data_IF_704597870291
#
_entry.id   IF_704597870291
#
_cell.length_a   1.000
_cell.length_b   1.000
_cell.length_c   1.000
_cell.angle_alpha   90.00
_cell.angle_beta   90.00
_cell.angle_gamma   90.00
#
_symmetry.space_group_name_H-M   'P 1'
#
loop_
_entity.id
_entity.type
_entity.pdbx_description
1 polymer ?
#
# COMPACT_ATOMS: atom_id res chain seq x y z
N UNK A 1 41.61 6.66 -29.74
CA UNK A 1 41.05 5.44 -28.89
C UNK A 1 40.09 5.97 -28.78
N UNK A 2 38.81 4.90 -29.13
CA UNK A 2 37.61 5.27 -29.03
C UNK A 2 36.69 4.33 -28.05
N UNK A 3 35.99 4.90 -27.06
CA UNK A 3 34.42 4.78 -26.74
C UNK A 3 34.12 3.54 -26.51
N UNK A 4 34.46 2.64 -25.61
CA UNK A 4 33.79 1.63 -24.75
C UNK A 4 33.49 1.71 -23.67
N UNK A 5 32.19 3.47 -23.54
CA UNK A 5 31.19 3.30 -22.17
C UNK A 5 30.12 2.80 -22.31
N UNK A 6 29.71 1.80 -23.28
CA UNK A 6 28.72 1.18 -23.28
C UNK A 6 28.32 -0.23 -22.49
N UNK A 7 30.08 -0.58 -22.53
CA UNK A 7 30.36 -2.28 -21.54
C UNK A 7 30.54 -2.00 -20.18
N UNK A 8 30.28 -0.79 -19.67
CA UNK A 8 30.67 -0.83 -18.08
C UNK A 8 29.81 -1.27 -17.24
N UNK A 9 30.63 -2.59 -16.11
CA UNK A 9 29.92 -2.77 -15.31
C UNK A 9 29.29 -2.14 -14.39
N UNK A 10 28.23 -1.65 -13.80
CA UNK A 10 27.70 -0.69 -13.00
C UNK A 10 27.96 0.73 -13.15
N UNK A 11 28.60 0.78 -14.89
CA UNK A 11 28.45 2.70 -14.84
C UNK A 11 27.37 3.18 -15.00
N UNK A 12 26.98 4.33 -14.53
CA UNK A 12 25.83 5.21 -14.90
C UNK A 12 26.69 5.94 -15.91
N UNK A 13 25.16 5.37 -16.73
CA UNK A 13 24.93 6.35 -18.07
C UNK A 13 24.25 7.06 -18.92
N UNK A 14 24.70 8.08 -19.38
CA UNK A 14 24.16 9.60 -19.60
C UNK A 14 22.87 9.85 -19.74
N UNK A 15 21.75 10.23 -19.24
CA UNK A 15 20.68 9.67 -19.46
C UNK A 15 19.41 10.03 -21.16
N UNK A 16 20.19 10.67 -21.81
CA UNK A 16 20.40 10.15 -23.28
C UNK A 16 20.48 9.51 -24.24
N UNK A 17 21.71 8.66 -23.67
CA UNK A 17 21.75 7.02 -24.47
C UNK A 17 21.06 6.40 -23.11
N UNK A 18 20.58 6.20 -22.30
CA UNK A 18 19.83 5.13 -21.79
C UNK A 18 18.07 5.53 -22.48
N UNK A 19 17.74 7.07 -23.15
CA UNK A 19 16.33 6.71 -23.72
C UNK A 19 16.78 6.43 -25.29
N UNK A 20 17.53 6.87 -25.93
CA UNK A 20 17.83 6.30 -27.07
C UNK A 20 17.95 4.60 -27.32
N UNK A 21 18.74 3.90 -26.11
CA UNK A 21 18.42 2.63 -26.45
C UNK A 21 17.14 1.75 -26.12
N UNK A 22 16.64 3.11 -25.00
CA UNK A 22 15.21 2.30 -24.74
C UNK A 22 14.19 2.32 -25.80
N UNK A 23 14.28 3.33 -26.34
CA UNK A 23 13.47 3.57 -27.96
C UNK A 23 13.85 2.97 -29.05
N UNK A 24 15.45 2.29 -29.27
CA UNK A 24 15.51 1.28 -30.23
C UNK A 24 15.22 -0.02 -30.01
N UNK A 25 15.58 -0.17 -28.49
CA UNK A 25 14.77 -1.59 -27.86
C UNK A 25 13.06 -1.77 -28.03
N UNK A 26 12.70 -0.93 -28.00
CA UNK A 26 11.27 -0.65 -28.40
C UNK A 26 10.62 -0.76 -30.02
N UNK A 27 11.42 0.12 -30.14
CA UNK A 27 11.13 -0.27 -32.00
C UNK A 27 11.39 -1.24 -32.59
N UNK A 28 12.87 -1.65 -32.43
CA UNK A 28 12.89 -3.71 -32.38
C UNK A 28 11.97 -4.31 -31.74
N UNK A 29 11.52 -4.28 -31.22
CA UNK A 29 10.14 -4.95 -30.63
C UNK A 29 9.01 -5.30 -31.58
N UNK A 30 8.82 -3.59 -31.79
CA UNK A 30 7.70 -3.51 -32.59
C UNK A 30 7.91 -3.67 -33.55
N UNK A 31 8.89 -3.82 -34.38
CA UNK A 31 9.34 -4.08 -36.33
C UNK A 31 9.46 -5.71 -36.44
N UNK A 32 9.69 -6.24 -34.70
CA UNK A 32 9.61 -7.60 -34.63
C UNK A 32 8.12 -8.31 -34.99
N UNK A 33 7.39 -8.09 -33.95
CA UNK A 33 5.69 -7.85 -34.30
C UNK A 33 5.46 -7.49 -35.40
N UNK A 34 5.64 -6.89 -36.05
CA UNK A 34 4.76 -6.44 -37.09
C UNK A 34 5.58 -7.36 -38.56
N UNK A 35 6.69 -7.96 -38.01
CA UNK A 35 7.54 -8.60 -39.33
C UNK A 35 6.71 -9.94 -38.74
N UNK A 36 6.44 -10.76 -38.22
CA UNK A 36 6.09 -11.66 -37.64
C UNK A 36 4.80 -12.10 -37.80
N UNK A 37 3.85 -10.74 -38.07
CA UNK A 37 2.56 -11.08 -38.08
C UNK A 37 2.20 -11.07 -39.81
N UNK A 38 3.40 -10.29 -40.13
CA UNK A 38 2.89 -9.81 -41.48
C UNK A 38 3.56 -11.58 -42.72
N UNK A 39 4.18 -11.67 -41.89
CA UNK A 39 5.10 -12.97 -42.95
C UNK A 39 3.84 -14.43 -42.37
N UNK A 40 2.78 -14.47 -42.00
CA UNK A 40 2.17 -15.69 -41.97
C UNK A 40 2.04 -16.45 -40.36
N UNK A 41 3.62 -16.58 -39.84
CA UNK A 41 3.78 -17.77 -39.15
C UNK A 41 3.15 -18.38 -38.00
N UNK A 42 1.93 -17.07 -38.00
CA UNK A 42 1.02 -17.51 -36.85
C UNK A 42 -0.24 -16.98 -37.14
N UNK A 43 -1.23 -17.67 -37.69
CA UNK A 43 -2.42 -17.00 -37.85
C UNK A 43 -2.99 -15.78 -37.66
N UNK A 44 -3.78 -15.25 -38.30
CA UNK A 44 -4.03 -13.24 -38.01
C UNK A 44 -5.18 -13.35 -36.75
N UNK A 45 -5.74 -14.62 -36.79
CA UNK A 45 -6.46 -14.51 -35.38
C UNK A 45 -5.82 -14.57 -34.54
N UNK A 46 -5.00 -15.06 -34.30
CA UNK A 46 -4.06 -14.87 -32.69
C UNK A 46 -2.47 -14.00 -32.84
N UNK A 47 -2.47 -13.41 -34.05
CA UNK A 47 -1.57 -12.30 -34.16
C UNK A 47 -1.97 -11.68 -34.53
N UNK A 48 -2.88 -10.49 -34.56
CA UNK A 48 -3.23 -9.48 -35.85
C UNK A 48 -1.84 -8.43 -35.65
N UNK A 49 -1.64 -7.52 -37.13
CA UNK A 49 -0.89 -6.76 -37.13
C UNK A 49 -1.15 -5.78 -35.85
N UNK A 50 -0.24 -5.05 -35.42
CA UNK A 50 -0.64 -3.93 -34.86
C UNK A 50 -1.76 -2.82 -35.29
N UNK A 51 -1.59 -2.57 -36.39
CA UNK A 51 -1.80 -1.67 -37.61
C UNK A 51 -3.38 -2.47 -37.03
N UNK A 52 -3.74 -3.41 -37.71
CA UNK A 52 -5.37 -3.66 -37.09
C UNK A 52 -5.83 -3.86 -35.59
N UNK A 53 -4.88 -3.69 -34.85
CA UNK A 53 -5.16 -3.81 -33.38
C UNK A 53 -5.80 -1.89 -32.96
N UNK A 54 -4.68 -1.11 -33.69
CA UNK A 54 -5.17 0.53 -33.94
C UNK A 54 -6.57 0.57 -34.11
N UNK A 55 -6.86 0.06 -35.49
CA UNK A 55 -8.31 0.29 -36.41
C UNK A 55 -8.98 -0.53 -35.49
N UNK A 56 -9.08 -1.56 -34.71
CA UNK A 56 -10.01 -1.81 -33.92
C UNK A 56 -10.01 -1.11 -32.55
N UNK A 57 -9.44 -1.25 -32.14
CA UNK A 57 -8.93 0.37 -30.97
C UNK A 57 -9.76 1.18 -30.86
N UNK A 58 -9.99 1.91 -32.52
CA UNK A 58 -10.50 3.52 -32.61
C UNK A 58 -11.39 2.82 -32.67
N UNK A 59 -12.25 1.99 -33.72
CA UNK A 59 -13.65 1.41 -33.84
C UNK A 59 -14.21 0.93 -32.45
N UNK A 60 -13.77 -0.04 -31.11
CA UNK A 60 -14.53 -0.05 -30.43
C UNK A 60 -14.33 1.26 -29.30
N UNK A 61 -13.18 2.32 -29.43
CA UNK A 61 -13.53 3.68 -28.62
C UNK A 61 -14.71 4.51 -29.14
N UNK A 62 -14.73 4.53 -30.48
CA UNK A 62 -15.66 5.15 -30.87
C UNK A 62 -17.06 4.52 -31.33
N UNK A 63 -17.17 3.99 -31.40
CA UNK A 63 -18.97 3.14 -31.81
C UNK A 63 -19.37 2.15 -31.16
N UNK A 64 -18.47 1.69 -30.13
CA UNK A 64 -18.93 0.86 -29.59
C UNK A 64 -19.17 1.13 -27.51
N UNK A 65 -19.28 2.92 -27.29
CA UNK A 65 -19.39 2.82 -25.85
C UNK A 65 -18.03 2.85 -25.05
N UNK A 66 -17.09 2.27 -25.56
CA UNK A 66 -16.22 1.10 -24.47
C UNK A 66 -15.70 1.41 -23.37
N UNK A 67 -15.37 2.74 -23.26
CA UNK A 67 -15.62 4.19 -21.95
C UNK A 67 -16.57 3.30 -20.95
N UNK A 68 -17.88 3.15 -21.53
CA UNK A 68 -18.99 2.90 -20.35
C UNK A 68 -18.24 1.16 -20.19
N UNK A 69 -18.02 0.45 -20.59
CA UNK A 69 -17.17 -1.08 -20.10
C UNK A 69 -16.47 -1.05 -19.11
N UNK A 70 -15.64 0.19 -19.53
CA UNK A 70 -14.15 0.43 -18.87
C UNK A 70 -14.56 1.05 -17.62
N UNK A 71 -15.59 2.11 -17.37
CA UNK A 71 -15.82 2.66 -16.12
C UNK A 71 -16.60 1.49 -15.02
N UNK A 72 -17.35 0.40 -15.58
CA UNK A 72 -18.39 -0.35 -15.24
C UNK A 72 -17.46 -1.28 -14.57
N UNK A 73 -16.26 -1.89 -15.10
CA UNK A 73 -15.10 -2.73 -14.58
C UNK A 73 -14.30 -2.27 -13.60
N UNK A 74 -14.00 -1.18 -13.68
CA UNK A 74 -13.22 0.12 -12.58
C UNK A 74 -14.12 0.43 -11.64
N UNK A 75 -15.97 0.46 -11.80
CA UNK A 75 -16.64 0.83 -10.61
C UNK A 75 -16.93 -0.39 -9.84
N UNK A 76 -16.57 -1.44 -10.48
CA UNK A 76 -16.57 -2.91 -10.00
C UNK A 76 -16.00 -3.05 -9.13
N UNK A 77 -14.65 -2.93 -9.64
CA UNK A 77 -13.52 -2.89 -8.65
C UNK A 77 -13.15 -2.10 -7.38
N UNK A 78 -13.39 -0.74 -7.36
CA UNK A 78 -13.80 -0.03 -6.55
C UNK A 78 -14.54 -0.06 -5.15
N UNK A 79 -15.68 -0.33 -6.25
CA UNK A 79 -16.52 -0.75 -5.40
C UNK A 79 -16.43 -2.15 -4.00
N UNK A 80 -16.23 -3.03 -4.96
CA UNK A 80 -15.23 -4.04 -3.69
C UNK A 80 -14.52 -3.74 -2.78
N UNK A 81 -13.43 -3.14 -3.67
CA UNK A 81 -12.11 -2.33 -2.91
C UNK A 81 -12.43 -1.33 -1.40
N UNK A 82 -13.66 -0.95 -1.92
CA UNK A 82 -14.39 0.10 -0.99
C UNK A 82 -14.74 -0.46 0.15
N UNK A 83 -15.81 -1.52 -0.17
CA UNK A 83 -16.48 -2.39 0.88
C UNK A 83 -15.25 -2.99 1.86
N UNK A 84 -14.20 -4.06 0.67
CA UNK A 84 -13.23 -4.40 1.86
C UNK A 84 -12.83 -3.21 2.64
N UNK A 85 -12.25 -2.62 2.46
CA UNK A 85 -11.17 -1.60 2.98
C UNK A 85 -12.01 -1.10 4.49
N UNK A 86 -13.17 -0.58 4.39
CA UNK A 86 -13.97 -0.01 5.22
C UNK A 86 -14.21 -1.22 6.49
N UNK A 87 -14.34 -2.78 6.24
CA UNK A 87 -14.53 -3.47 6.94
C UNK A 87 -12.77 -4.50 7.54
N UNK A 88 -11.81 -4.26 6.54
CA UNK A 88 -10.55 -4.82 6.71
C UNK A 88 -9.72 -3.70 7.70
N UNK A 89 -10.47 -2.13 7.31
CA UNK A 89 -9.31 -1.31 8.41
C UNK A 89 -9.35 -1.59 10.24
N UNK A 90 -10.73 -1.44 10.60
CA UNK A 90 -11.36 -2.19 12.01
C UNK A 90 -10.90 -3.37 12.57
N UNK A 91 -10.35 -4.31 11.42
CA UNK A 91 -10.71 -5.95 11.85
C UNK A 91 -9.05 -6.02 11.93
N UNK A 92 -8.31 -5.56 11.27
CA UNK A 92 -6.79 -5.48 10.69
C UNK A 92 -6.30 -5.01 12.01
N UNK A 93 -6.49 -3.44 12.21
CA UNK A 93 -6.17 -3.19 13.48
C UNK A 93 -6.75 -3.80 15.42
N UNK A 94 -7.64 -4.24 15.25
CA UNK A 94 -8.32 -5.01 16.18
C UNK A 94 -7.30 -6.27 16.36
N UNK A 95 -6.81 -6.95 15.43
CA UNK A 95 -5.96 -7.94 14.98
C UNK A 95 -4.68 -7.77 15.53
N UNK A 96 -3.97 -6.50 15.58
CA UNK A 96 -2.73 -6.52 15.92
C UNK A 96 -3.09 -5.67 17.47
N UNK A 97 -4.08 -4.78 17.36
CA UNK A 97 -3.90 -4.43 18.90
C UNK A 97 -4.09 -5.32 20.07
N UNK A 98 -4.95 -6.45 19.92
CA UNK A 98 -5.30 -7.43 20.86
C UNK A 98 -4.67 -8.34 20.49
N UNK A 99 -3.86 -9.04 21.84
CA UNK A 99 -3.36 -10.46 21.44
C UNK A 99 -3.83 -11.58 21.51
N UNK A 100 -5.39 -11.36 21.83
CA UNK A 100 -6.55 -12.43 21.84
C UNK A 100 -7.01 -12.33 20.65
N UNK A 101 -6.97 -11.35 20.11
CA UNK A 101 -7.47 -11.61 18.45
C UNK A 101 -6.47 -12.18 17.76
N UNK A 102 -5.39 -11.19 17.93
CA UNK A 102 -4.25 -11.83 16.92
C UNK A 102 -3.92 -13.31 16.55
N UNK A 103 -4.29 -13.66 17.96
CA UNK A 103 -3.74 -15.32 18.03
C UNK A 103 -4.38 -15.91 17.59
N UNK A 104 -6.15 -15.65 17.70
CA UNK A 104 -6.87 -16.28 16.38
C UNK A 104 -6.82 -16.50 15.68
N UNK A 105 -7.00 -15.12 14.87
CA UNK A 105 -7.10 -14.71 13.68
C UNK A 105 -6.19 -14.80 12.74
N UNK A 106 -4.82 -14.59 13.17
CA UNK A 106 -3.44 -15.14 12.79
C UNK A 106 -3.99 -16.74 11.83
N UNK A 107 -3.87 -17.71 12.21
CA UNK A 107 -3.79 -19.35 11.75
C UNK A 107 -5.02 -18.93 10.58
N UNK A 108 -6.25 -18.68 10.73
CA UNK A 108 -7.29 -18.45 9.67
C UNK A 108 -7.01 -17.75 8.49
N UNK A 109 -6.37 -16.07 8.70
CA UNK A 109 -5.66 -15.95 7.83
C UNK A 109 -4.85 -16.40 7.01
N UNK A 110 -3.45 -16.89 7.63
CA UNK A 110 -2.82 -17.55 6.90
C UNK A 110 -3.39 -19.13 6.47
N UNK A 111 -4.52 -19.39 6.95
CA UNK A 111 -4.76 -20.38 6.15
C UNK A 111 -5.50 -20.22 4.30
N UNK A 112 -6.36 -19.14 4.67
CA UNK A 112 -6.94 -18.15 3.78
C UNK A 112 -5.97 -18.27 2.79
N UNK A 113 -4.19 -17.26 3.22
CA UNK A 113 -3.58 -16.92 2.30
C UNK A 113 -2.78 -18.04 1.24
N UNK A 114 -3.03 -19.10 1.84
CA UNK A 114 -3.03 -20.29 0.49
C UNK A 114 -3.95 -21.06 0.03
N UNK A 115 -5.25 -20.29 0.08
CA UNK A 115 -5.76 -20.78 -0.66
C UNK A 115 -6.35 -19.71 -1.75
N UNK A 116 -6.39 -20.22 -2.91
CA UNK A 116 -6.72 -18.72 -3.95
C UNK A 116 -7.98 -18.68 -3.91
N UNK A 117 -8.20 -17.39 -4.12
CA UNK A 117 -10.02 -17.01 -3.97
C UNK A 117 -10.44 -17.35 -5.44
N UNK A 118 -9.72 -17.54 -6.62
CA UNK A 118 -10.45 -18.67 -7.91
C UNK A 118 -11.07 -19.82 -7.77
N UNK A 119 -10.42 -20.04 -6.42
CA UNK A 119 -11.30 -21.44 -6.38
C UNK A 119 -12.76 -21.59 -5.33
N UNK A 120 -12.58 -20.68 -5.26
CA UNK A 120 -13.88 -20.31 -4.73
C UNK A 120 -15.05 -20.02 -5.10
N UNK A 121 -14.95 -19.39 -6.55
CA UNK A 121 -15.37 -19.01 -7.79
C UNK A 121 -16.56 -19.75 -8.02
N UNK A 122 -16.52 -21.03 -7.91
CA UNK A 122 -17.52 -22.23 -8.07
C UNK A 122 -19.05 -22.03 -7.24
N UNK A 123 -18.20 -22.19 -5.90
CA UNK A 123 -18.91 -22.14 -4.69
C UNK A 123 -19.79 -20.84 -4.60
N UNK A 124 -19.29 -19.83 -4.97
CA UNK A 124 -19.62 -18.21 -5.04
C UNK A 124 -21.12 -18.50 -6.17
N UNK A 125 -20.63 -18.59 -7.33
CA UNK A 125 -21.75 -19.24 -8.10
C UNK A 125 -22.66 -19.60 -7.65
N UNK A 126 -22.49 -20.59 -6.98
CA UNK A 126 -23.71 -21.14 -6.54
C UNK A 126 -24.33 -20.80 -5.66
N UNK A 127 -24.37 -19.91 -4.90
CA UNK A 127 -24.16 -19.29 -3.79
C UNK A 127 -25.47 -18.02 -3.84
N UNK A 128 -24.83 -17.28 -4.96
CA UNK A 128 -24.93 -15.79 -5.25
C UNK A 128 -25.54 -15.93 -6.86
N UNK A 129 -25.65 -17.55 -7.47
CA UNK A 129 -26.19 -17.19 -8.91
C UNK A 129 -25.16 -16.55 -9.54
N UNK A 130 -25.69 -16.50 -10.71
CA UNK A 130 -25.10 -15.73 -11.86
C UNK A 130 -25.23 -14.86 -12.29
N UNK A 131 -24.54 -13.79 -11.78
CA UNK A 131 -24.62 -12.36 -12.26
C UNK A 131 -23.66 -11.41 -11.79
N UNK A 132 -23.90 -10.19 -11.57
CA UNK A 132 -23.33 -9.25 -10.81
C UNK A 132 -22.58 -9.29 -9.81
N UNK A 133 -23.52 -9.42 -8.92
CA UNK A 133 -23.33 -10.32 -7.13
C UNK A 133 -22.20 -10.75 -7.25
N UNK A 134 -22.62 -11.76 -7.71
CA UNK A 134 -20.57 -12.89 -7.45
C UNK A 134 -19.47 -12.44 -7.83
N UNK A 135 -19.43 -11.53 -9.08
CA UNK A 135 -18.18 -11.18 -9.44
C UNK A 135 -17.77 -9.67 -8.30
N UNK A 136 -18.86 -9.29 -7.93
CA UNK A 136 -18.58 -8.54 -6.70
C UNK A 136 -17.99 -9.27 -5.53
N UNK A 137 -18.90 -10.52 -5.38
CA UNK A 137 -18.34 -11.09 -3.94
C UNK A 137 -17.01 -11.77 -4.02
N UNK A 138 -16.66 -12.19 -5.15
CA UNK A 138 -15.51 -12.71 -5.50
C UNK A 138 -14.49 -11.89 -5.10
N UNK A 139 -14.54 -10.65 -5.47
CA UNK A 139 -13.76 -9.17 -5.79
C UNK A 139 -13.49 -8.74 -4.33
N UNK A 140 -14.77 -8.75 -3.68
CA UNK A 140 -14.86 -8.53 -2.21
C UNK A 140 -13.87 -9.36 -1.46
N UNK A 141 -13.94 -10.82 -1.40
CA UNK A 141 -13.44 -11.58 -0.63
C UNK A 141 -11.55 -11.74 -1.27
N UNK A 142 -11.74 -11.85 -1.99
CA UNK A 142 -10.09 -11.89 -2.32
C UNK A 142 -9.70 -10.44 -2.47
N UNK A 143 -10.31 -9.38 -2.41
CA UNK A 143 -9.63 -7.81 -1.25
C UNK A 143 -9.14 -7.90 0.25
N UNK A 144 -10.33 -8.47 0.50
CA UNK A 144 -11.04 -8.74 1.66
C UNK A 144 -9.81 -8.70 2.84
N UNK A 145 -9.70 -10.32 2.71
CA UNK A 145 -8.58 -10.76 3.27
C UNK A 145 -7.00 -10.75 3.65
N UNK A 146 -6.87 -10.18 2.00
CA UNK A 146 -5.10 -9.15 1.81
C UNK A 146 -4.67 -8.51 2.63
N UNK A 147 -6.39 -7.71 2.66
CA UNK A 147 -5.98 -5.64 3.38
C UNK A 147 -5.68 -6.31 4.55
N UNK A 148 -6.98 -7.27 5.19
CA UNK A 148 -7.04 -7.47 6.78
C UNK A 148 -5.39 -7.55 7.20
N UNK A 149 -4.88 -8.47 6.48
CA UNK A 149 -3.22 -9.04 6.55
C UNK A 149 -2.47 -7.57 6.55
N UNK A 150 -2.37 -7.07 5.11
CA UNK A 150 -1.68 -5.89 5.05
C UNK A 150 -1.82 -4.57 6.34
N UNK A 151 -2.82 -4.34 6.36
CA UNK A 151 -2.94 -3.70 7.81
C UNK A 151 -2.75 -3.83 8.78
N UNK A 152 -2.81 -5.21 9.22
CA UNK A 152 -2.81 -6.16 10.19
C UNK A 152 -0.58 -6.22 10.62
N UNK A 153 -0.40 -6.62 9.70
CA UNK A 153 1.79 -6.49 9.23
C UNK A 153 2.25 -4.74 9.33
N UNK A 154 1.45 -3.73 8.66
CA UNK A 154 1.79 -2.62 8.68
C UNK A 154 1.58 -1.64 10.42
N UNK A 155 0.23 -2.36 11.08
CA UNK A 155 0.32 -1.95 12.28
C UNK A 155 1.54 -2.47 13.09
N UNK A 156 1.84 -3.75 13.04
CA UNK A 156 2.70 -4.20 13.71
C UNK A 156 4.07 -3.87 13.70
N UNK A 157 4.63 -2.72 12.27
CA UNK A 157 5.93 -2.50 12.23
C UNK A 157 5.98 -1.30 13.14
N UNK A 158 4.94 -0.24 13.87
CA UNK A 158 4.78 0.94 14.42
C UNK A 158 5.96 0.38 15.77
N UNK A 159 6.96 1.14 15.81
CA UNK A 159 8.07 0.86 17.04
C UNK A 159 7.32 0.99 18.47
N UNK A 160 7.65 0.09 19.43
CA UNK A 160 7.12 -0.48 20.65
C UNK A 160 7.18 0.95 21.80
N UNK A 161 8.35 1.81 21.30
CA UNK A 161 8.57 3.22 21.92
C UNK A 161 7.75 3.63 22.00
N UNK A 162 6.94 3.98 20.54
CA UNK A 162 5.54 5.17 20.52
C UNK A 162 4.45 4.56 21.40
N UNK A 163 4.49 3.31 21.22
CA UNK A 163 3.40 2.62 22.81
C UNK A 163 3.66 2.80 24.26
N UNK A 164 4.88 2.53 24.10
CA UNK A 164 5.74 2.78 25.86
C UNK A 164 5.48 4.25 26.16
N UNK A 165 5.88 5.13 25.61
CA UNK A 165 5.21 6.58 25.35
C UNK A 165 4.63 6.87 26.14
N UNK A 166 3.59 6.72 25.49
CA UNK A 166 1.94 6.83 25.21
C UNK A 166 0.85 6.35 26.32
N UNK A 167 1.94 5.19 27.22
CA UNK A 167 1.07 4.92 28.34
C UNK A 167 1.78 5.41 29.63
N UNK A 168 3.30 5.76 29.78
CA UNK A 168 3.77 6.97 30.55
C UNK A 168 3.16 8.18 30.30
N UNK A 169 2.58 8.47 29.19
CA UNK A 169 1.40 10.02 29.67
C UNK A 169 0.25 9.62 30.37
N UNK A 170 -0.23 8.14 30.06
CA UNK A 170 -1.45 8.41 31.33
C UNK A 170 -2.65 7.47 29.96
N UNK A 171 -2.24 7.13 28.33
CA UNK A 171 -3.50 7.40 27.75
C UNK A 171 -4.21 5.95 27.84
N UNK A 172 -5.26 5.63 27.55
CA UNK A 172 -5.79 4.55 27.43
C UNK A 172 -5.83 3.53 26.65
N UNK A 173 -5.69 2.16 26.20
CA UNK A 173 -5.30 1.70 25.05
C UNK A 173 -6.21 1.55 24.03
N UNK A 174 -7.33 2.00 24.15
CA UNK A 174 -8.34 2.52 22.94
C UNK A 174 -7.83 4.15 22.29
N UNK A 175 -7.30 4.78 22.92
CA UNK A 175 -6.88 6.41 22.37
C UNK A 175 -5.75 5.93 22.21
N UNK A 176 -4.50 5.14 22.04
CA UNK A 176 -3.18 4.14 21.85
C UNK A 176 -3.53 3.99 19.94
N UNK A 177 -4.69 3.00 20.24
CA UNK A 177 -5.06 2.68 19.05
C UNK A 177 -5.44 3.38 18.06
N UNK A 178 -6.27 4.63 18.68
CA UNK A 178 -6.37 5.40 17.26
C UNK A 178 -5.64 7.03 16.97
N UNK A 179 -4.94 7.05 18.08
CA UNK A 179 -3.92 8.22 17.96
C UNK A 179 -2.50 8.01 17.56
N UNK A 180 -1.52 6.88 17.71
CA UNK A 180 -0.78 6.15 17.51
C UNK A 180 -0.79 5.45 16.36
N UNK A 181 -1.75 3.82 16.40
CA UNK A 181 -1.73 2.97 15.59
C UNK A 181 -2.38 3.37 14.46
N UNK A 182 -3.18 4.13 14.53
CA UNK A 182 -4.09 4.33 12.96
C UNK A 182 -3.21 4.99 12.03
N UNK A 183 -2.55 6.57 12.58
CA UNK A 183 -1.99 7.04 12.02
C UNK A 183 -0.55 6.61 11.64
N UNK A 184 -0.14 5.57 12.15
CA UNK A 184 1.81 5.31 12.42
C UNK A 184 1.50 4.68 10.97
N UNK A 185 1.08 3.92 9.86
CA UNK A 185 1.05 3.33 8.80
C UNK A 185 1.13 4.44 8.11
N UNK A 186 0.11 5.17 8.02
CA UNK A 186 0.50 6.49 6.81
C UNK A 186 1.74 7.13 7.11
N UNK A 187 2.66 7.19 8.23
CA UNK A 187 4.01 7.99 8.36
C UNK A 187 4.47 7.25 7.89
N UNK A 188 5.59 7.30 6.70
CA UNK A 188 6.77 6.86 6.46
C UNK A 188 7.88 6.79 7.87
N UNK A 189 8.44 6.75 8.72
CA UNK A 189 9.17 6.93 9.67
C UNK A 189 10.79 7.99 9.16
N UNK A 190 10.82 8.58 8.59
CA UNK A 190 11.76 9.25 7.85
C UNK A 190 11.80 10.72 8.38
N UNK A 191 10.93 11.18 8.29
CA UNK A 191 10.27 12.67 8.44
C UNK A 191 9.89 13.48 9.96
N UNK A 192 11.01 13.76 10.46
CA UNK A 192 10.59 14.62 11.88
C UNK A 192 9.60 16.00 12.06
N UNK A 193 9.43 15.99 10.62
CA UNK A 193 8.05 16.97 10.17
C UNK A 193 6.50 16.47 10.52
N UNK A 194 6.86 15.15 10.57
CA UNK A 194 4.81 14.95 10.82
C UNK A 194 5.00 14.71 12.83
N UNK A 195 5.71 14.88 13.68
CA UNK A 195 5.72 14.67 15.14
C UNK A 195 5.57 16.75 15.81
N UNK A 196 6.42 17.20 14.98
CA UNK A 196 6.10 18.96 15.04
C UNK A 196 4.43 19.24 15.26
N UNK A 197 3.44 18.84 14.07
CA UNK A 197 2.48 18.96 14.76
C UNK A 197 1.55 18.69 15.61
N UNK A 198 1.87 17.94 16.30
CA UNK A 198 1.74 17.13 17.44
C UNK A 198 2.34 17.04 18.94
N UNK A 199 3.71 17.66 18.18
CA UNK A 199 4.15 18.64 19.52
C UNK A 199 3.07 19.88 20.04
N UNK A 200 2.94 20.59 18.87
CA UNK A 200 2.36 21.86 18.78
C UNK A 200 1.31 22.04 19.58
N UNK A 201 0.61 20.84 19.40
CA UNK A 201 -1.14 20.73 19.62
C UNK A 201 -1.53 20.01 21.08
N UNK A 202 -0.71 19.70 21.72
CA UNK A 202 -0.81 18.80 23.20
C UNK A 202 -0.42 20.01 24.26
N UNK A 203 -1.65 19.07 25.29
CA UNK A 203 -1.48 19.71 26.96
C UNK A 203 -0.22 19.02 27.39
N UNK A 204 1.02 18.75 26.83
CA UNK A 204 2.38 18.76 26.81
C UNK A 204 3.08 20.18 27.03
N UNK A 205 2.71 20.65 26.09
CA UNK A 205 3.25 22.20 25.79
C UNK A 205 3.09 23.56 26.68
N UNK A 206 2.17 23.03 27.80
CA UNK A 206 1.78 23.62 28.89
C UNK A 206 3.00 23.35 30.40
N UNK A 207 2.78 21.87 30.30
CA UNK A 207 3.79 21.42 31.23
C UNK A 207 5.37 21.64 30.98
N UNK A 208 5.75 21.31 29.59
CA UNK A 208 7.15 21.82 29.45
C UNK A 208 7.18 23.49 29.79
N UNK A 209 6.37 24.35 29.79
CA UNK A 209 6.33 25.70 30.07
C UNK A 209 6.08 25.94 31.49
N UNK A 210 5.61 25.38 32.05
CA UNK A 210 5.40 24.92 34.15
C UNK A 210 6.91 24.67 34.21
N UNK A 211 7.43 24.06 33.66
CA UNK A 211 8.93 23.14 34.46
C UNK A 211 10.21 24.64 34.30
N UNK A 212 9.80 25.34 33.21
CA UNK A 212 10.97 26.37 32.49
C UNK A 212 10.61 27.75 33.46
N UNK A 213 9.55 27.48 34.32
CA UNK A 213 8.88 28.42 35.07
C UNK A 213 9.60 28.45 37.16
N UNK A 214 10.39 27.87 36.93
CA UNK A 214 11.06 27.57 38.32
C UNK A 214 12.41 28.31 38.39
N UNK A 215 12.65 29.52 38.57
CA UNK A 215 14.22 30.06 38.67
C UNK A 215 14.61 29.55 39.98
N UNK A 216 15.64 29.05 40.21
CA UNK A 216 16.51 27.98 41.15
C UNK A 216 16.32 28.87 42.79
N UNK A 217 15.54 27.59 43.39
CA UNK A 217 15.70 28.11 44.56
C UNK A 217 16.98 27.05 45.31
N UNK A 218 17.98 27.71 45.38
CA UNK A 218 19.24 27.46 46.27
C UNK A 218 18.54 25.99 47.50
N UNK A 219 20.02 24.97 47.28
CA UNK A 219 19.97 23.91 48.16
C UNK A 219 21.04 24.64 49.29
N UNK A 220 20.99 24.87 50.72
CA UNK A 220 21.63 25.63 51.45
C UNK A 220 22.48 24.24 51.68
N UNK A 221 23.94 24.83 52.09
CA UNK A 221 24.71 23.92 52.48
C UNK A 221 25.11 24.39 53.52
N UNK A 222 25.34 23.89 54.68
CA UNK A 222 25.76 24.30 56.12
C UNK A 222 26.10 23.46 56.63
N UNK A 223 26.99 22.98 58.25
CA UNK A 223 27.75 24.55 58.82
C UNK A 223 29.12 24.09 59.20
N UNK A 224 29.93 24.25 60.22
CA UNK A 224 31.11 24.85 59.74
C UNK A 224 32.05 23.93 60.43
N UNK A 225 33.20 22.79 60.13
CA UNK A 225 34.05 22.59 61.12
C UNK A 225 35.74 23.00 60.55
N UNK A 226 36.58 23.36 61.28
CA UNK A 226 36.48 23.36 63.21
C UNK A 226 37.79 22.14 62.98
N UNK A 227 38.89 22.54 62.52
CA UNK A 227 40.40 22.59 62.90
C UNK A 227 41.32 23.32 62.17
#
# INVERSE_FOLDING_TARGET
MKNHWLFAYRGKSSTRADVVLAILAFVGLIGFWYSAAELEFVSQRFLPTPWNVLTALYTMLVEHDFLEDIWISVARVWGAFLMSAIMAIPIGIWMSSYRIVGTLTEPIVDFIRYLPVPALVPLLIIWFGIGESSKLAVLWMGTFFQLVLLIGDDTKRVPKEFIETGFTVGARPGQITWHIVFPGPCCPTSSITCVLPWVGAGPISSLQRSLRRTPGSVMPSGPPGGS
#
